data_IF_767394001475
#
_entry.id   IF_767394001475
#
_cell.length_a   1.000
_cell.length_b   1.000
_cell.length_c   1.000
_cell.angle_alpha   90.00
_cell.angle_beta   90.00
_cell.angle_gamma   90.00
#
_symmetry.space_group_name_H-M   'P 1'
#
loop_
_entity.id
_entity.type
_entity.pdbx_description
1 polymer ?
#
# COMPACT_ATOMS: atom_id res chain seq x y z
N UNK A 1 -2.12 0.11 9.46
CA UNK A 1 -1.49 -0.55 8.28
C UNK A 1 -0.04 -0.61 8.18
N UNK A 2 0.30 -2.34 7.86
CA UNK A 2 1.83 -2.97 7.84
C UNK A 2 1.91 -3.37 6.83
N UNK A 3 3.01 -2.89 6.19
CA UNK A 3 3.99 -3.57 5.45
C UNK A 3 5.24 -4.38 5.76
N UNK A 4 5.89 -5.51 5.64
CA UNK A 4 6.54 -6.04 5.79
C UNK A 4 7.31 -7.28 4.55
N UNK A 5 8.62 -7.19 4.42
CA UNK A 5 8.93 -8.16 4.07
C UNK A 5 9.30 -9.44 4.79
N UNK A 6 8.73 -9.60 5.73
CA UNK A 6 8.88 -11.19 6.38
C UNK A 6 7.90 -12.05 6.08
N UNK A 7 8.76 -13.31 5.72
CA UNK A 7 7.62 -14.51 5.02
C UNK A 7 6.67 -14.95 6.26
N UNK A 8 5.82 -15.42 5.77
CA UNK A 8 4.86 -16.26 6.71
C UNK A 8 3.79 -15.00 7.67
N UNK A 9 4.28 -13.81 7.90
CA UNK A 9 3.98 -13.20 8.70
C UNK A 9 2.61 -12.10 8.09
N UNK A 10 1.81 -11.82 8.98
CA UNK A 10 1.56 -12.56 9.99
C UNK A 10 0.52 -13.76 9.91
N UNK A 11 0.61 -14.59 11.17
CA UNK A 11 -0.37 -16.02 11.02
C UNK A 11 -1.37 -15.50 11.76
N UNK A 12 -2.38 -15.79 10.60
CA UNK A 12 -3.73 -15.70 11.57
C UNK A 12 -4.51 -16.61 12.72
N UNK A 13 -4.60 -15.67 13.84
CA UNK A 13 -5.02 -16.87 14.79
C UNK A 13 -4.31 -17.07 15.53
N UNK A 14 -2.84 -17.48 15.34
CA UNK A 14 -1.63 -18.01 16.48
C UNK A 14 -0.63 -16.80 16.13
N UNK A 15 -0.13 -16.82 17.28
CA UNK A 15 1.57 -16.36 17.26
C UNK A 15 1.94 -16.46 16.53
N UNK A 16 2.47 -15.75 15.77
CA UNK A 16 3.77 -15.51 14.78
C UNK A 16 5.21 -16.02 15.86
N UNK A 17 5.88 -17.37 15.41
CA UNK A 17 7.16 -17.65 15.79
C UNK A 17 8.11 -17.10 14.40
N UNK A 18 9.22 -16.50 15.21
CA UNK A 18 10.56 -16.03 14.30
C UNK A 18 11.08 -17.49 14.06
N UNK A 19 11.33 -17.40 12.53
CA UNK A 19 12.26 -18.47 11.83
C UNK A 19 13.77 -18.12 11.98
N UNK A 20 14.44 -19.07 12.84
CA UNK A 20 15.47 -18.71 12.98
C UNK A 20 16.57 -18.42 11.57
N UNK A 21 16.06 -19.07 10.94
CA UNK A 21 17.06 -18.86 8.95
C UNK A 21 16.67 -17.17 8.77
N UNK A 22 15.62 -16.30 9.35
CA UNK A 22 15.44 -15.33 8.81
C UNK A 22 16.46 -14.12 9.70
N UNK A 23 16.82 -14.74 10.53
CA UNK A 23 17.45 -13.81 11.52
C UNK A 23 18.63 -13.36 10.43
N UNK A 24 19.08 -13.95 9.78
CA UNK A 24 20.74 -13.77 9.11
C UNK A 24 20.23 -13.05 7.70
N UNK A 25 18.60 -12.62 7.70
CA UNK A 25 18.24 -12.04 6.66
C UNK A 25 17.85 -10.46 7.01
N UNK A 26 18.30 -9.64 5.78
CA UNK A 26 17.45 -8.11 6.68
C UNK A 26 15.83 -7.94 5.69
N UNK A 27 15.29 -7.49 7.06
CA UNK A 27 13.71 -7.41 6.92
C UNK A 27 13.60 -6.25 6.62
N UNK A 28 12.48 -5.22 6.31
CA UNK A 28 11.61 -4.29 6.31
C UNK A 28 10.27 -4.08 6.47
N UNK A 29 10.00 -3.24 7.77
CA UNK A 29 8.48 -3.58 8.87
C UNK A 29 8.62 -2.20 8.44
N UNK A 30 7.04 -1.65 7.97
CA UNK A 30 6.54 -0.21 8.13
C UNK A 30 4.85 -0.26 8.74
N UNK A 31 4.99 0.67 10.03
CA UNK A 31 3.63 0.71 10.56
C UNK A 31 3.29 1.58 10.15
N UNK A 32 2.12 2.06 9.70
CA UNK A 32 1.36 3.28 9.60
C UNK A 32 0.04 3.39 10.20
N UNK A 33 -0.20 4.68 11.11
CA UNK A 33 -1.23 4.98 11.97
C UNK A 33 -2.33 5.64 10.66
N UNK A 34 -3.52 4.93 10.00
CA UNK A 34 -4.51 5.64 8.70
C UNK A 34 -5.80 5.51 9.05
N UNK A 35 -6.13 6.74 8.86
CA UNK A 35 -7.79 7.07 9.14
C UNK A 35 -8.82 5.74 8.36
N UNK A 36 -9.45 5.39 8.88
CA UNK A 36 -10.51 4.62 8.33
C UNK A 36 -11.13 4.68 6.97
N UNK A 37 -11.24 6.07 6.41
CA UNK A 37 -12.09 6.89 5.54
C UNK A 37 -10.71 6.63 4.50
N UNK A 38 -9.43 5.98 4.89
CA UNK A 38 -8.68 5.83 3.64
C UNK A 38 -8.45 4.52 3.23
N UNK A 39 -8.76 3.57 4.18
CA UNK A 39 -9.06 2.40 3.47
C UNK A 39 -9.51 2.04 2.20
N UNK A 40 -10.57 2.27 1.47
CA UNK A 40 -11.01 2.08 0.27
C UNK A 40 -10.24 2.34 -0.57
N UNK A 41 -9.57 3.57 -0.44
CA UNK A 41 -8.27 3.94 -1.46
C UNK A 41 -6.69 3.14 -0.93
N UNK A 42 -6.41 1.96 -0.16
CA UNK A 42 -5.28 1.41 0.35
C UNK A 42 -6.30 -0.17 -0.70
N UNK A 43 -7.39 -0.52 -0.38
CA UNK A 43 -7.91 -1.74 -1.16
C UNK A 43 -8.03 -1.24 -2.40
N UNK A 44 -7.97 -0.09 -3.26
CA UNK A 44 -7.98 -0.03 -4.94
C UNK A 44 -6.80 -0.17 -5.33
N UNK A 45 -5.56 -0.27 -4.25
CA UNK A 45 -3.94 -0.12 -4.81
C UNK A 45 -3.78 -1.69 -4.78
N UNK A 46 -4.42 -2.42 -3.26
CA UNK A 46 -4.34 -3.73 -3.25
C UNK A 46 -4.90 -4.81 -4.13
N UNK A 47 -5.86 -4.03 -5.03
CA UNK A 47 -7.05 -4.95 -5.95
C UNK A 47 -5.82 -5.24 -7.32
N UNK A 48 -5.56 -4.07 -7.52
CA UNK A 48 -4.26 -4.38 -8.79
C UNK A 48 -3.02 -5.59 -8.68
N UNK A 49 -2.66 -5.45 -6.89
CA UNK A 49 -1.45 -6.70 -6.95
C UNK A 49 -1.77 -7.69 -6.35
N UNK A 50 -3.13 -7.96 -6.44
CA UNK A 50 -4.13 -9.58 -6.51
C UNK A 50 -3.40 -9.84 -5.22
N UNK A 51 -3.14 -9.43 -4.02
CA UNK A 51 -2.54 -10.52 -2.55
C UNK A 51 -3.50 -11.40 -2.57
N UNK A 52 -2.73 -12.39 -1.39
CA UNK A 52 -3.54 -13.57 -1.13
C UNK A 52 -4.18 -12.95 0.18
N UNK A 53 -5.48 -13.13 0.54
CA UNK A 53 -6.07 -12.72 1.89
C UNK A 53 -6.08 -14.15 2.74
N UNK A 54 -5.44 -13.80 3.59
CA UNK A 54 -5.25 -15.03 4.79
C UNK A 54 -6.29 -14.86 6.01
N UNK A 55 -6.84 -13.21 5.98
CA UNK A 55 -7.76 -13.35 7.54
C UNK A 55 -8.65 -12.28 7.08
N UNK A 56 -9.92 -11.83 7.32
CA UNK A 56 -10.39 -10.81 7.53
C UNK A 56 -11.84 -10.63 8.23
N UNK A 57 -11.50 -9.52 9.04
CA UNK A 57 -12.22 -9.36 10.78
C UNK A 57 -13.00 -8.08 10.20
N UNK A 58 -12.88 -7.48 9.39
CA UNK A 58 -13.47 -6.26 9.31
C UNK A 58 -15.25 -6.20 9.02
N UNK A 59 -15.87 -6.26 9.92
CA UNK A 59 -17.66 -6.50 9.76
C UNK A 59 -18.11 -5.76 8.40
N UNK A 60 -19.07 -6.06 7.95
CA UNK A 60 -19.45 -5.48 6.38
C UNK A 60 -19.81 -3.54 6.88
N UNK A 61 -20.48 -3.85 8.37
CA UNK A 61 -21.29 -2.34 8.52
C UNK A 61 -20.17 -1.41 8.28
N UNK A 62 -18.75 -1.47 8.86
CA UNK A 62 -17.63 -0.36 9.15
C UNK A 62 -17.03 -0.27 7.54
N UNK A 63 -17.40 -1.57 6.97
CA UNK A 63 -17.02 -1.24 4.95
C UNK A 63 -17.82 -0.83 4.06
N UNK A 64 -18.96 -0.88 5.12
CA UNK A 64 -20.45 -0.27 4.34
C UNK A 64 -19.55 1.20 3.58
N UNK A 65 -19.97 1.65 2.01
CA UNK A 65 -19.49 2.55 1.44
C UNK A 65 -17.82 2.09 0.87
N UNK A 66 -17.43 1.17 0.96
CA UNK A 66 -15.62 0.70 0.54
C UNK A 66 -15.94 0.08 -0.68
N UNK A 67 -16.30 0.36 -2.11
CA UNK A 67 -16.50 -0.16 -2.75
C UNK A 67 -15.09 -1.64 -3.39
N UNK A 68 -14.21 -1.22 -3.12
CA UNK A 68 -12.92 -1.39 -3.19
C UNK A 68 -12.25 -2.59 -2.23
N UNK A 69 -12.90 -2.02 -1.47
CA UNK A 69 -12.61 -2.97 -0.15
C UNK A 69 -13.21 -4.60 -0.76
N UNK A 70 -14.33 -4.39 -0.68
CA UNK A 70 -15.80 -5.28 -1.52
C UNK A 70 -15.28 -6.44 -2.37
N UNK A 71 -14.47 -5.41 -3.36
CA UNK A 71 -13.97 -6.24 -4.47
C UNK A 71 -12.74 -6.87 -4.18
N UNK A 72 -12.13 -6.41 -2.82
CA UNK A 72 -10.67 -7.06 -3.23
C UNK A 72 -10.76 -8.50 -2.10
N UNK A 73 -11.76 -7.89 -1.24
CA UNK A 73 -12.61 -9.29 0.06
C UNK A 73 -13.14 -10.67 -1.04
N UNK A 74 -13.66 -9.96 -2.00
CA UNK A 74 -14.31 -10.80 -2.78
C UNK A 74 -13.42 -11.54 -3.47
N UNK A 75 -12.07 -11.25 -4.04
CA UNK A 75 -11.09 -11.38 -5.00
C UNK A 75 -11.19 -11.17 -6.25
N UNK A 76 -12.02 -10.29 -6.27
CA UNK A 76 -11.97 -9.40 -7.63
C UNK A 76 -10.43 -8.79 -8.49
N UNK A 77 -10.66 -9.49 -9.57
CA UNK A 77 -9.35 -8.62 -10.10
C UNK A 77 -9.72 -8.00 -11.02
N UNK A 78 -8.92 -6.61 -11.89
CA UNK A 78 -9.08 -5.97 -12.54
C UNK A 78 -8.37 -6.44 -13.98
N UNK A 79 -9.15 -6.82 -14.76
CA UNK A 79 -9.36 -7.13 -16.05
C UNK A 79 -8.77 -6.20 -17.26
N UNK A 80 -9.37 -4.99 -17.38
CA UNK A 80 -9.00 -4.01 -17.82
C UNK A 80 -7.80 -3.23 -17.57
N UNK A 81 -6.98 -2.10 -18.64
CA UNK A 81 -5.98 -1.40 -18.11
C UNK A 81 -7.23 -0.07 -17.51
N UNK A 82 -6.19 0.73 -16.90
CA UNK A 82 -5.04 0.90 -16.49
C UNK A 82 -4.48 -0.48 -15.78
N UNK A 83 -3.53 -1.32 -15.77
CA UNK A 83 -2.98 -2.15 -14.77
C UNK A 83 -1.68 -1.75 -13.70
N UNK A 84 -1.98 -0.52 -13.61
CA UNK A 84 -0.78 0.20 -13.11
C UNK A 84 -1.80 1.35 -11.88
N UNK A 85 -0.83 1.53 -10.56
CA UNK A 85 -2.03 2.92 -10.26
C UNK A 85 -1.33 3.47 -9.53
N UNK A 86 -1.24 4.77 -9.15
CA UNK A 86 -0.63 5.83 -8.00
C UNK A 86 -2.22 5.96 -6.79
N UNK A 87 -1.70 6.10 -5.32
CA UNK A 87 -2.72 6.22 -4.57
C UNK A 87 -1.84 7.22 -3.40
N UNK A 88 -2.36 8.13 -3.24
CA UNK A 88 -2.37 8.79 -2.02
C UNK A 88 -2.73 9.09 -0.91
N UNK A 89 -2.03 8.18 0.51
CA UNK A 89 -2.74 8.49 1.51
C UNK A 89 -1.97 9.40 2.54
N UNK A 90 -2.49 9.66 3.98
CA UNK A 90 -1.86 10.22 4.67
C UNK A 90 -2.21 9.59 6.16
N UNK A 91 -0.81 9.34 7.06
CA UNK A 91 -0.95 9.46 8.33
C UNK A 91 -1.84 10.07 9.06
N UNK A 92 -2.68 9.02 9.96
CA UNK A 92 -3.44 9.74 10.82
C UNK A 92 -2.79 10.30 12.10
N UNK A 93 -2.44 11.77 11.82
CA UNK A 93 -1.62 12.54 12.87
C UNK A 93 -2.56 13.89 12.78
N UNK A 94 -2.44 14.24 13.67
CA UNK A 94 -3.54 16.36 14.01
C UNK A 94 -2.15 17.04 13.75
N UNK A 95 -0.80 17.06 14.42
CA UNK A 95 0.23 18.30 14.07
C UNK A 95 0.97 17.78 12.92
N UNK A 96 1.35 16.55 12.42
CA UNK A 96 2.38 16.35 11.17
C UNK A 96 1.88 15.23 10.70
N UNK A 97 1.18 15.32 9.78
CA UNK A 97 0.48 14.12 8.86
C UNK A 97 1.35 13.91 7.62
N UNK A 98 1.87 12.82 7.57
CA UNK A 98 2.58 12.40 6.80
C UNK A 98 2.10 11.97 5.24
N UNK A 99 2.54 12.42 4.09
CA UNK A 99 1.99 11.86 2.74
C UNK A 99 2.81 10.92 2.56
N UNK A 100 2.30 9.89 2.00
CA UNK A 100 2.54 8.47 1.59
C UNK A 100 1.47 8.01 0.16
N UNK A 101 3.09 7.67 -0.72
CA UNK A 101 2.47 7.47 -2.32
C UNK A 101 2.39 5.78 -2.31
N UNK A 102 1.72 5.52 -2.69
CA UNK A 102 1.09 3.56 -2.64
C UNK A 102 1.46 3.61 -4.58
N UNK A 103 2.41 2.72 -4.48
CA UNK A 103 2.33 2.55 -6.12
C UNK A 103 2.04 1.23 -6.44
N UNK A 104 1.36 0.62 -7.33
CA UNK A 104 0.65 -0.29 -7.70
C UNK A 104 0.59 -1.17 -8.79
N UNK A 105 1.13 -2.52 -9.10
CA UNK A 105 0.90 -2.96 -10.70
C UNK A 105 0.07 -4.24 -10.68
N UNK A 106 -0.12 -4.39 -11.64
CA UNK A 106 -0.62 -6.36 -11.98
C UNK A 106 0.51 -7.30 -12.01
N UNK A 107 0.13 -7.95 -12.13
CA UNK A 107 1.30 -9.35 -12.97
C UNK A 107 1.05 -9.07 -14.64
N UNK A 108 -0.07 -9.09 -15.05
CA UNK A 108 0.16 -8.48 -16.31
C UNK A 108 1.04 -7.22 -16.83
N UNK A 109 1.10 -6.28 -15.97
CA UNK A 109 2.11 -5.09 -16.32
C UNK A 109 2.78 -4.75 -17.10
N UNK A 110 3.27 -5.08 -18.13
CA UNK A 110 4.44 -5.72 -19.54
C UNK A 110 5.66 -4.47 -19.19
N UNK A 111 5.48 -3.12 -18.15
CA UNK A 111 6.74 -2.35 -17.68
C UNK A 111 7.14 -2.46 -17.16
N UNK A 112 8.76 -2.64 -17.55
CA UNK A 112 9.95 -2.41 -16.73
C UNK A 112 10.09 -2.27 -15.65
N UNK A 113 9.96 -3.09 -14.58
CA UNK A 113 9.65 -3.44 -13.07
C UNK A 113 10.12 -1.99 -12.12
N UNK A 114 11.26 -1.45 -12.98
CA UNK A 114 12.08 -0.46 -11.72
C UNK A 114 12.21 1.04 -12.22
N UNK A 115 12.67 1.32 -13.52
CA UNK A 115 13.32 2.42 -13.94
C UNK A 115 11.87 3.69 -14.21
N UNK A 116 10.97 3.14 -14.09
CA UNK A 116 9.74 4.07 -14.54
C UNK A 116 9.81 4.53 -12.97
N UNK A 117 9.23 3.83 -11.98
CA UNK A 117 9.34 4.58 -10.82
C UNK A 117 9.97 5.30 -10.16
N UNK A 118 11.42 4.62 -10.93
CA UNK A 118 12.39 5.60 -9.96
C UNK A 118 12.18 7.15 -10.78
N UNK A 119 12.20 7.04 -12.08
CA UNK A 119 11.50 8.22 -12.87
C UNK A 119 10.44 9.12 -12.45
N UNK A 120 9.55 8.36 -11.63
CA UNK A 120 8.23 8.93 -11.18
C UNK A 120 8.56 9.47 -9.97
N UNK A 121 9.40 8.51 -9.06
CA UNK A 121 9.93 9.04 -7.72
C UNK A 121 10.63 10.50 -7.78
N UNK A 122 11.39 10.06 -8.56
CA UNK A 122 12.19 11.84 -8.90
C UNK A 122 11.51 12.67 -9.42
N UNK A 123 10.94 12.15 -10.28
CA UNK A 123 9.76 13.77 -10.68
C UNK A 123 9.34 14.55 -9.89
N UNK A 124 8.78 13.46 -9.09
CA UNK A 124 8.06 13.97 -7.75
C UNK A 124 9.27 14.79 -6.70
N UNK A 125 9.81 14.12 -5.74
CA UNK A 125 10.97 14.71 -5.22
C UNK A 125 11.43 16.01 -5.81
N UNK A 126 11.63 16.05 -6.93
CA UNK A 126 12.04 17.28 -7.78
C UNK A 126 11.01 18.39 -7.65
N UNK A 127 9.99 17.88 -7.89
CA UNK A 127 8.69 18.92 -8.09
C UNK A 127 8.52 19.49 -6.32
N UNK A 128 8.22 18.72 -5.49
CA UNK A 128 8.10 18.99 -3.91
C UNK A 128 9.44 19.77 -3.74
N UNK A 129 10.44 19.53 -4.17
CA UNK A 129 11.65 20.75 -3.72
C UNK A 129 11.45 21.80 -4.61
N UNK A 130 11.14 22.12 -5.96
CA UNK A 130 10.58 23.49 -6.46
C UNK A 130 9.60 24.12 -5.73
N UNK A 131 8.77 23.67 -5.26
CA UNK A 131 7.17 24.28 -4.14
C UNK A 131 7.96 24.80 -3.18
N UNK A 132 8.64 24.29 -2.13
CA UNK A 132 9.92 24.45 -1.32
C UNK A 132 10.14 25.80 -1.51
N UNK A 133 11.12 25.46 -2.61
CA UNK A 133 11.62 27.60 -3.27
C UNK A 133 11.10 28.18 -3.49
N UNK A 134 9.67 27.76 -3.72
CA UNK A 134 8.86 29.02 -4.16
C UNK A 134 7.90 29.95 -2.89
N UNK A 135 8.22 29.11 -1.92
CA UNK A 135 7.45 29.08 -0.90
C UNK A 135 7.78 29.90 0.41
N UNK A 136 9.23 30.03 0.09
CA UNK A 136 10.59 30.66 0.53
C UNK A 136 10.43 32.54 0.14
N UNK A 137 10.14 33.26 -0.67
CA UNK A 137 9.85 34.71 -1.14
C UNK A 137 8.72 35.32 -0.64
#
# INVERSE_FOLDING_TARGET
WVVHTIPGFPTAKTPYAWPASETARGHLLICLTIAKSQINAIAASLLLVQPMIHYNDIPESETAGMPYFKKLAEGQTPTMPPFTSRRTIRTKDAGAPVTVHIYSKSESSKYGKQKNLQKSHRKSIEKDNKGVVKERQ
#
